data_IF_106996553832
#
_entry.id   IF_106996553832
#
_cell.length_a   1.000
_cell.length_b   1.000
_cell.length_c   1.000
_cell.angle_alpha   90.00
_cell.angle_beta   90.00
_cell.angle_gamma   90.00
#
_symmetry.space_group_name_H-M   'P 1'
#
loop_
_entity.id
_entity.type
_entity.pdbx_description
1 polymer ?
#
# COMPACT_ATOMS: atom_id res chain seq x y z
N UNK A 1 29.10 -25.14 8.20
CA UNK A 1 29.56 -24.52 7.39
C UNK A 1 30.40 -23.60 7.36
N UNK A 2 31.31 -23.21 6.24
CA UNK A 2 32.39 -22.21 6.45
C UNK A 2 32.68 -20.58 7.20
N UNK A 3 33.16 -20.55 7.73
CA UNK A 3 33.70 -19.38 8.43
C UNK A 3 33.21 -18.10 8.09
N UNK A 4 32.20 -17.64 7.70
CA UNK A 4 32.16 -16.49 6.26
C UNK A 4 32.54 -15.40 7.27
N UNK A 5 32.64 -14.89 8.23
CA UNK A 5 32.79 -14.12 9.26
C UNK A 5 34.32 -13.64 8.95
N UNK A 6 35.16 -14.61 9.17
CA UNK A 6 36.56 -14.43 8.85
C UNK A 6 36.82 -13.81 7.25
N UNK A 7 36.11 -15.03 6.37
CA UNK A 7 36.23 -14.53 4.56
C UNK A 7 35.63 -13.02 4.55
N UNK A 8 34.93 -12.98 5.51
CA UNK A 8 33.90 -10.83 5.17
C UNK A 8 35.29 -10.50 5.35
N UNK A 9 35.77 -10.49 6.61
CA UNK A 9 36.66 -9.26 7.25
C UNK A 9 37.92 -9.29 6.51
N UNK A 10 38.09 -10.35 6.40
CA UNK A 10 39.50 -10.22 5.58
C UNK A 10 39.04 -9.36 3.59
N UNK A 11 38.10 -9.41 3.39
CA UNK A 11 37.67 -8.95 2.17
C UNK A 11 37.59 -7.34 2.40
N UNK A 12 36.90 -7.00 3.42
CA UNK A 12 36.50 -6.05 3.63
C UNK A 12 38.16 -4.82 4.05
N UNK A 13 38.74 -5.76 4.59
CA UNK A 13 40.18 -5.16 5.00
C UNK A 13 41.04 -4.81 3.40
N UNK A 14 40.93 -6.21 2.54
CA UNK A 14 41.55 -6.17 1.35
C UNK A 14 40.45 -4.92 0.50
N UNK A 15 39.40 -4.88 0.55
CA UNK A 15 39.10 -3.76 -0.75
C UNK A 15 38.82 -2.29 0.25
N UNK A 16 38.93 -1.55 1.45
CA UNK A 16 38.91 -0.96 2.33
C UNK A 16 37.91 -0.11 2.45
N UNK A 17 37.13 -1.31 2.87
CA UNK A 17 35.24 -1.00 2.98
C UNK A 17 35.29 -1.22 4.80
N UNK A 18 35.37 -0.16 5.23
CA UNK A 18 35.35 0.08 7.00
C UNK A 18 34.21 -0.48 7.61
N UNK A 19 32.69 -0.31 7.25
CA UNK A 19 32.03 -0.79 7.86
C UNK A 19 30.68 -2.03 7.07
N UNK A 20 30.46 -2.42 7.59
CA UNK A 20 28.96 -3.14 7.06
C UNK A 20 27.70 -2.66 7.58
N UNK A 21 26.77 -2.41 6.64
CA UNK A 21 25.27 -2.16 7.18
C UNK A 21 24.46 -3.86 6.46
N UNK A 22 23.65 -4.29 7.41
CA UNK A 22 22.92 -5.17 6.88
C UNK A 22 21.96 -5.31 6.78
N UNK A 23 21.66 -5.09 5.39
CA UNK A 23 20.74 -4.70 4.68
C UNK A 23 19.33 -5.72 4.90
N UNK A 24 18.36 -5.99 5.32
CA UNK A 24 17.76 -7.15 5.56
C UNK A 24 16.65 -7.83 4.49
N UNK A 25 17.04 -8.24 3.12
CA UNK A 25 16.33 -8.19 2.11
C UNK A 25 15.73 -9.46 1.77
N UNK A 26 15.99 -10.66 2.81
CA UNK A 26 14.78 -11.95 2.85
C UNK A 26 14.43 -12.06 4.41
N UNK A 27 12.96 -12.37 4.32
CA UNK A 27 11.98 -12.78 5.21
C UNK A 27 12.75 -14.01 6.01
N UNK A 28 13.24 -14.43 7.01
CA UNK A 28 13.93 -15.54 7.55
C UNK A 28 14.01 -15.67 9.31
N UNK A 29 13.91 -17.18 9.72
CA UNK A 29 14.34 -16.83 11.43
C UNK A 29 16.57 -17.06 11.09
N UNK A 30 16.69 -16.56 11.78
CA UNK A 30 18.40 -16.32 11.19
C UNK A 30 18.40 -17.03 12.81
N UNK A 31 19.90 -17.89 12.68
CA UNK A 31 20.16 -18.07 14.02
C UNK A 31 19.76 -19.39 14.89
N UNK A 32 18.16 -19.62 14.36
CA UNK A 32 17.70 -21.31 14.88
C UNK A 32 18.16 -22.09 13.48
N UNK A 33 19.05 -23.17 13.97
CA UNK A 33 19.31 -24.20 12.76
C UNK A 33 18.31 -25.37 13.20
N UNK A 34 17.72 -26.07 13.63
CA UNK A 34 16.54 -26.37 14.11
C UNK A 34 15.69 -25.80 12.54
N UNK A 35 15.05 -26.66 12.26
CA UNK A 35 13.93 -26.65 11.39
C UNK A 35 12.68 -26.40 12.15
N UNK A 36 12.22 -27.74 12.80
CA UNK A 36 11.02 -27.72 13.47
C UNK A 36 10.94 -26.34 14.43
N UNK A 37 11.91 -26.22 14.71
CA UNK A 37 12.12 -24.82 15.83
C UNK A 37 11.90 -23.25 15.15
N UNK A 38 12.87 -23.05 14.10
CA UNK A 38 12.61 -22.23 12.84
C UNK A 38 11.26 -22.02 12.35
N UNK A 39 10.67 -22.74 11.98
CA UNK A 39 9.39 -22.54 11.50
C UNK A 39 7.97 -22.43 12.33
N UNK A 40 8.53 -22.49 13.55
CA UNK A 40 7.52 -22.62 14.34
C UNK A 40 7.28 -21.16 15.01
N UNK A 41 8.48 -20.77 15.40
CA UNK A 41 9.27 -19.37 15.76
C UNK A 41 8.66 -18.55 14.29
N UNK A 42 8.87 -18.56 13.64
CA UNK A 42 8.13 -17.60 12.13
C UNK A 42 7.25 -17.78 12.33
N UNK A 43 6.43 -18.82 12.13
CA UNK A 43 4.75 -18.86 12.31
C UNK A 43 4.20 -17.71 13.12
N UNK A 44 4.51 -18.00 14.62
CA UNK A 44 4.14 -17.59 15.91
C UNK A 44 4.39 -15.62 15.34
N UNK A 45 5.48 -15.46 14.72
CA UNK A 45 6.18 -13.65 14.79
C UNK A 45 4.94 -13.17 13.63
N UNK A 46 4.82 -14.05 12.85
CA UNK A 46 3.76 -13.54 11.08
C UNK A 46 2.70 -13.30 11.54
N UNK A 47 1.91 -14.45 12.50
CA UNK A 47 0.91 -14.48 12.63
C UNK A 47 0.72 -13.32 13.48
N UNK A 48 1.41 -12.66 14.94
CA UNK A 48 1.36 -11.63 15.79
C UNK A 48 0.97 -10.35 14.91
N UNK A 49 2.62 -10.51 13.66
CA UNK A 49 2.55 -9.53 13.16
C UNK A 49 0.92 -9.22 11.79
N UNK A 50 0.97 -10.18 11.74
CA UNK A 50 -0.52 -10.26 10.74
C UNK A 50 -0.94 -9.63 11.22
N UNK A 51 -1.87 -10.11 12.14
CA UNK A 51 -2.93 -9.70 13.34
C UNK A 51 -2.45 -7.76 13.73
N UNK A 52 -1.94 -7.31 13.11
CA UNK A 52 -1.33 -6.00 14.15
C UNK A 52 -1.43 -5.02 12.54
N UNK A 53 -0.85 -5.67 11.15
CA UNK A 53 -0.46 -4.66 10.08
C UNK A 53 -1.52 -5.28 9.14
N UNK A 54 -1.71 -6.41 8.91
CA UNK A 54 -2.30 -7.03 7.55
C UNK A 54 -3.68 -6.53 6.84
N UNK A 55 -4.56 -5.27 7.84
CA UNK A 55 -5.55 -4.85 6.88
C UNK A 55 -5.08 -4.51 5.48
N UNK A 56 -4.25 -3.62 4.99
CA UNK A 56 -3.79 -2.98 4.00
C UNK A 56 -2.95 -4.02 3.19
N UNK A 57 -2.84 -5.54 3.54
CA UNK A 57 -2.33 -5.97 3.08
C UNK A 57 -3.01 -6.91 2.14
N UNK A 58 -4.25 -7.33 2.84
CA UNK A 58 -5.34 -8.11 2.48
C UNK A 58 -6.31 -7.67 1.78
N UNK A 59 -6.43 -6.08 1.96
CA UNK A 59 -7.39 -5.61 1.09
C UNK A 59 -6.80 -4.83 -0.49
N UNK A 60 -5.19 -4.63 -0.59
CA UNK A 60 -4.12 -3.87 -1.75
C UNK A 60 -4.43 -5.32 -2.33
N UNK A 61 -3.87 -6.85 -1.88
CA UNK A 61 -4.04 -7.76 -2.41
C UNK A 61 -5.36 -8.28 -3.21
N UNK A 62 -6.75 -7.66 -2.81
CA UNK A 62 -7.63 -8.40 -2.99
C UNK A 62 -7.59 -7.34 -4.54
N UNK A 63 -7.97 -6.12 -4.10
CA UNK A 63 -8.19 -4.94 -5.13
C UNK A 63 -7.44 -5.54 -6.77
N UNK A 64 -6.20 -5.57 -6.38
CA UNK A 64 -4.92 -5.70 -7.48
C UNK A 64 -5.45 -6.88 -7.86
N UNK A 65 -6.02 -7.91 -7.51
CA UNK A 65 -6.46 -9.27 -8.19
C UNK A 65 -7.67 -8.89 -8.36
N UNK A 66 -8.74 -7.83 -8.46
CA UNK A 66 -9.82 -7.76 -8.91
C UNK A 66 -9.44 -7.19 -10.14
N UNK A 67 -8.07 -5.84 -10.25
CA UNK A 67 -7.73 -4.96 -11.61
C UNK A 67 -7.37 -6.94 -12.52
N UNK A 68 -6.05 -7.04 -11.82
CA UNK A 68 -5.44 -7.85 -12.76
C UNK A 68 -6.33 -9.72 -13.41
N UNK A 69 -7.41 -9.79 -12.87
CA UNK A 69 -8.27 -10.55 -13.07
C UNK A 69 -9.23 -10.04 -14.44
N UNK A 70 -9.40 -8.64 -14.64
CA UNK A 70 -10.34 -8.27 -15.45
C UNK A 70 -12.05 -8.09 -14.82
N UNK A 71 -11.80 -7.72 -13.75
CA UNK A 71 -13.52 -7.19 -13.45
C UNK A 71 -13.92 -6.39 -13.74
N UNK A 72 -13.02 -5.05 -13.77
CA UNK A 72 -13.09 -3.89 -14.39
C UNK A 72 -13.65 -3.59 -15.61
N UNK A 73 -12.89 -4.33 -16.18
CA UNK A 73 -12.39 -4.81 -18.12
C UNK A 73 -14.64 -5.54 -18.35
N UNK A 74 -14.72 -6.29 -17.53
CA UNK A 74 -16.35 -6.88 -17.69
C UNK A 74 -17.01 -6.24 -17.07
N UNK A 75 -17.04 -5.45 -15.83
CA UNK A 75 -17.88 -4.60 -15.55
C UNK A 75 -17.04 -2.80 -15.47
N UNK A 76 -17.05 -2.19 -16.09
CA UNK A 76 -16.69 -1.06 -16.87
C UNK A 76 -17.67 0.17 -15.79
N UNK A 77 -18.80 0.42 -15.40
CA UNK A 77 -19.52 0.80 -14.24
C UNK A 77 -19.05 0.47 -13.30
N UNK A 78 -18.80 -0.86 -12.77
CA UNK A 78 -18.17 -0.92 -11.38
C UNK A 78 -17.49 0.08 -10.31
N UNK A 79 -17.55 0.56 -9.40
CA UNK A 79 -17.16 1.19 -8.74
C UNK A 79 -17.23 0.74 -7.31
N UNK A 80 -15.83 0.68 -7.10
CA UNK A 80 -15.03 0.01 -5.40
C UNK A 80 -14.34 1.36 -4.72
N UNK A 81 -15.04 1.42 -3.26
CA UNK A 81 -14.43 2.18 -2.88
C UNK A 81 -13.33 1.56 -1.38
N UNK A 82 -11.93 1.94 -1.23
CA UNK A 82 -11.36 1.39 -0.30
C UNK A 82 -10.44 2.27 0.82
N UNK A 83 -10.69 1.85 2.07
CA UNK A 83 -9.86 2.59 3.56
C UNK A 83 -8.76 2.91 3.19
N UNK A 84 -8.38 4.09 3.97
CA UNK A 84 -7.08 4.30 4.33
C UNK A 84 -6.19 4.83 3.24
N UNK A 85 -6.27 5.68 2.68
CA UNK A 85 -5.95 6.44 1.95
C UNK A 85 -5.36 5.56 0.64
N UNK A 86 -6.48 4.30 0.79
CA UNK A 86 -6.05 3.23 -0.96
C UNK A 86 -5.02 2.22 -0.48
N UNK A 87 -4.55 1.69 0.71
CA UNK A 87 -4.34 0.63 1.33
C UNK A 87 -2.84 0.43 0.73
N UNK A 88 -1.99 1.07 0.75
CA UNK A 88 -0.54 1.14 0.53
C UNK A 88 -0.64 1.84 -1.33
N UNK A 89 -1.61 1.38 -2.09
CA UNK A 89 -1.53 1.35 -3.19
C UNK A 89 -0.81 2.32 -4.37
N UNK A 90 -1.93 3.68 -3.92
CA UNK A 90 -1.26 4.65 -4.33
C UNK A 90 0.61 5.23 -4.29
N UNK A 91 0.76 4.53 -2.80
CA UNK A 91 2.25 4.33 -2.79
C UNK A 91 3.52 4.35 -4.46
N UNK A 92 2.48 2.71 -4.41
CA UNK A 92 3.18 2.28 -5.82
C UNK A 92 3.08 2.24 -6.71
N UNK A 93 1.89 3.21 -7.02
CA UNK A 93 1.27 3.63 -8.58
C UNK A 93 2.49 3.14 -9.65
N UNK A 94 3.03 4.54 -9.71
CA UNK A 94 4.35 4.27 -10.62
C UNK A 94 4.89 2.97 -11.12
N UNK A 95 5.35 2.55 -10.00
CA UNK A 95 6.03 1.13 -10.00
C UNK A 95 5.24 0.10 -10.58
N UNK A 96 4.20 0.08 -9.77
CA UNK A 96 2.63 -0.97 -10.41
C UNK A 96 2.94 -0.84 -12.13
N UNK A 97 2.30 0.29 -12.25
CA UNK A 97 1.89 0.78 -13.61
C UNK A 97 3.19 -0.04 -14.66
N UNK A 98 4.18 0.59 -14.52
CA UNK A 98 5.42 0.28 -15.23
C UNK A 98 5.71 -1.09 -15.44
N UNK A 99 5.35 -2.07 -14.15
CA UNK A 99 5.55 -3.51 -14.08
C UNK A 99 4.19 -4.24 -14.90
N UNK A 100 2.84 -3.61 -14.93
CA UNK A 100 2.14 -3.69 -15.59
C UNK A 100 2.49 -3.97 -16.76
N UNK A 101 2.53 -2.65 -17.06
CA UNK A 101 2.38 -2.21 -18.58
C UNK A 101 3.81 -2.80 -19.36
N UNK A 102 4.97 -2.79 -18.86
CA UNK A 102 6.46 -3.11 -19.54
C UNK A 102 6.66 -4.40 -19.21
N UNK A 103 6.44 -5.09 -18.27
CA UNK A 103 6.64 -6.65 -18.03
C UNK A 103 5.75 -7.38 -17.92
N UNK A 104 4.42 -7.25 -17.51
CA UNK A 104 3.47 -8.50 -17.32
C UNK A 104 2.53 -8.33 -18.01
N UNK A 105 2.06 -7.33 -18.93
CA UNK A 105 0.82 -7.34 -19.75
C UNK A 105 1.83 -8.24 -21.18
N UNK A 106 2.91 -7.86 -22.08
CA UNK A 106 4.05 -8.76 -22.91
C UNK A 106 3.99 -10.03 -22.47
N UNK A 107 4.19 -10.70 -20.87
CA UNK A 107 4.15 -11.96 -20.59
C UNK A 107 2.85 -13.00 -19.85
N UNK A 108 1.36 -11.88 -20.70
CA UNK A 108 0.46 -12.20 -20.43
C UNK A 108 -0.62 -11.93 -19.76
N UNK A 109 -0.44 -10.67 -18.24
CA UNK A 109 -1.45 -10.39 -18.29
C UNK A 109 -2.69 -9.45 -18.95
N UNK A 110 -3.76 -9.70 -18.71
CA UNK A 110 -4.97 -9.41 -19.51
C UNK A 110 -5.83 -8.40 -19.07
N UNK A 111 -5.34 -7.50 -18.24
CA UNK A 111 -5.91 -5.98 -18.02
C UNK A 111 -6.14 -4.95 -19.00
N UNK A 112 -7.34 -4.63 -19.48
CA UNK A 112 -7.07 -3.85 -20.54
C UNK A 112 -6.52 -2.35 -20.52
N UNK A 113 -7.00 -1.90 -18.74
CA UNK A 113 -6.45 -0.86 -18.91
C UNK A 113 -5.17 -0.69 -17.84
N UNK A 114 -4.46 0.38 -17.94
CA UNK A 114 -3.54 1.11 -16.84
C UNK A 114 -3.99 0.85 -15.42
N UNK A 115 -2.98 0.88 -14.23
CA UNK A 115 -3.72 1.49 -13.11
C UNK A 115 -4.37 2.30 -12.94
N UNK A 116 -4.07 3.32 -13.55
CA UNK A 116 -3.96 4.86 -13.19
C UNK A 116 -5.73 5.22 -13.80
N UNK A 117 -5.60 4.80 -15.11
CA UNK A 117 -7.17 4.52 -15.34
C UNK A 117 -8.19 3.82 -14.83
N UNK A 118 -7.98 2.48 -14.12
CA UNK A 118 -8.67 1.78 -12.86
C UNK A 118 -9.35 3.26 -11.49
N UNK A 119 -8.20 3.89 -11.43
CA UNK A 119 -8.11 4.72 -10.59
C UNK A 119 -9.13 5.88 -11.15
N UNK A 120 -8.85 6.13 -11.64
CA UNK A 120 -9.63 6.92 -12.71
C UNK A 120 -11.28 6.98 -12.88
N UNK A 121 -11.36 5.62 -12.93
CA UNK A 121 -12.40 5.52 -13.24
C UNK A 121 -13.50 4.82 -12.58
N UNK A 122 -12.74 3.50 -11.69
CA UNK A 122 -13.67 2.46 -11.43
C UNK A 122 -13.35 2.54 -9.75
N UNK A 123 -11.83 3.28 -9.28
CA UNK A 123 -11.63 2.93 -7.79
C UNK A 123 -11.73 4.02 -6.91
N UNK A 124 -12.17 4.36 -5.89
CA UNK A 124 -12.32 5.38 -5.00
C UNK A 124 -11.51 5.06 -3.78
N UNK A 125 -10.84 6.09 -2.96
CA UNK A 125 -9.99 6.00 -1.76
C UNK A 125 -10.41 6.87 -0.77
N UNK A 126 -10.42 6.42 0.54
CA UNK A 126 -11.45 7.19 1.70
C UNK A 126 -10.32 7.40 2.70
N UNK A 127 -10.52 8.26 3.73
CA UNK A 127 -9.31 9.08 4.60
C UNK A 127 -9.95 8.04 6.22
N UNK A 128 -10.44 6.73 6.17
CA UNK A 128 -10.69 6.13 6.90
C UNK A 128 -9.43 5.97 7.72
N UNK A 129 -9.53 5.93 9.42
CA UNK A 129 -8.15 6.06 9.91
C UNK A 129 -6.97 6.49 9.18
N UNK A 130 -6.84 7.46 8.63
CA UNK A 130 -5.33 7.69 8.17
C UNK A 130 -5.57 9.36 8.23
N UNK A 131 -5.30 9.69 9.16
CA UNK A 131 -5.41 11.06 9.13
C UNK A 131 -3.98 12.18 9.34
N UNK A 132 -3.61 11.75 8.05
CA UNK A 132 -2.56 12.20 7.74
C UNK A 132 -1.83 13.12 6.71
N UNK A 133 -1.85 14.54 6.84
CA UNK A 133 -1.79 15.40 6.00
C UNK A 133 -0.99 15.70 4.79
N UNK A 134 -0.42 14.80 4.96
CA UNK A 134 1.11 14.37 4.07
C UNK A 134 0.73 13.97 3.08
N UNK A 135 -0.18 12.05 4.04
CA UNK A 135 -0.47 11.63 2.72
C UNK A 135 -1.57 11.86 2.16
N UNK A 136 -2.46 12.56 2.49
CA UNK A 136 -3.74 13.06 1.69
C UNK A 136 -3.16 14.08 0.95
N UNK A 137 -2.18 14.58 0.70
CA UNK A 137 -1.60 15.65 -0.07
C UNK A 137 -1.09 15.10 -0.93
N UNK A 138 -0.29 13.55 -0.68
CA UNK A 138 0.63 12.38 -1.30
C UNK A 138 -0.58 11.76 -2.73
N UNK A 139 -1.96 11.74 -1.42
CA UNK A 139 -2.89 10.74 -2.75
C UNK A 139 -3.72 11.98 -3.49
N UNK A 140 -4.02 12.84 -3.54
CA UNK A 140 -4.62 14.17 -4.02
C UNK A 140 -3.30 14.20 -5.60
N UNK A 141 -2.67 14.37 -5.25
CA UNK A 141 -1.19 14.10 -6.27
C UNK A 141 -1.45 12.77 -7.38
N UNK A 142 -1.45 11.88 -6.75
CA UNK A 142 -1.77 10.08 -7.25
C UNK A 142 -2.84 9.98 -8.00
N UNK A 143 -3.86 10.59 -7.39
CA UNK A 143 -5.08 9.57 -7.87
C UNK A 143 -6.26 11.03 -8.04
N UNK A 144 -5.72 12.15 -7.85
CA UNK A 144 -6.89 13.36 -7.76
C UNK A 144 -7.80 13.42 -6.75
N UNK A 145 -8.28 14.62 -6.66
CA UNK A 145 -9.12 14.92 -5.01
C UNK A 145 -10.52 14.35 -5.43
N UNK A 146 -11.04 14.78 -6.98
CA UNK A 146 -12.26 13.86 -7.53
C UNK A 146 -12.25 12.39 -7.49
N UNK A 147 -11.46 11.71 -6.71
CA UNK A 147 -11.81 10.13 -6.53
C UNK A 147 -11.25 10.13 -4.70
N UNK A 148 -11.15 10.66 -4.30
CA UNK A 148 -10.96 11.06 -2.64
C UNK A 148 -12.07 11.75 -1.64
N UNK A 149 -12.71 10.66 -0.94
CA UNK A 149 -14.22 10.69 -0.07
C UNK A 149 -13.19 10.72 1.62
N UNK A 150 -14.29 11.94 2.60
CA UNK A 150 -13.64 11.99 4.03
C UNK A 150 -14.66 10.71 4.31
N UNK A 151 -13.65 9.96 5.56
CA UNK A 151 -14.28 8.95 6.14
C UNK A 151 -13.35 8.87 7.62
N UNK A 152 -14.26 8.16 8.65
CA UNK A 152 -13.75 8.13 9.93
C UNK A 152 -12.94 6.82 10.38
N UNK A 153 -13.95 6.13 10.13
CA UNK A 153 -13.39 4.38 10.78
C UNK A 153 -14.15 4.50 12.30
N UNK A 154 -15.04 5.03 12.47
CA UNK A 154 -15.63 4.49 13.75
C UNK A 154 -16.27 3.06 13.91
N UNK A 155 -16.27 2.50 15.53
CA UNK A 155 -15.94 2.92 16.01
C UNK A 155 -14.24 3.21 17.06
N UNK A 156 -13.56 2.74 15.75
CA UNK A 156 -12.19 2.81 15.91
C UNK A 156 -11.05 3.87 16.16
N UNK A 157 -12.03 4.92 15.64
CA UNK A 157 -11.61 6.04 15.45
C UNK A 157 -12.34 7.15 15.94
N UNK A 158 -11.86 8.68 16.41
CA UNK A 158 -13.30 9.43 17.38
C UNK A 158 -13.25 10.99 16.30
N UNK A 159 -14.23 10.97 16.47
CA UNK A 159 -14.77 12.53 15.50
C UNK A 159 -13.94 13.21 15.58
N UNK A 160 -13.37 13.67 17.05
CA UNK A 160 -12.65 14.73 17.42
C UNK A 160 -11.32 14.38 16.20
N UNK A 161 -10.75 13.41 16.18
CA UNK A 161 -9.31 13.19 15.42
C UNK A 161 -9.35 13.70 13.89
N UNK A 162 -10.80 12.70 13.52
CA UNK A 162 -10.58 12.63 11.63
C UNK A 162 -11.93 14.10 11.36
N UNK A 163 -12.60 14.80 12.12
CA UNK A 163 -13.01 16.07 11.51
C UNK A 163 -12.14 17.20 12.22
N UNK A 164 -11.30 17.11 13.32
CA UNK A 164 -10.53 17.88 14.06
C UNK A 164 -9.37 17.96 13.12
N UNK A 165 -8.86 16.95 12.09
CA UNK A 165 -7.59 16.99 11.10
C UNK A 165 -8.37 17.61 9.99
N UNK A 166 -9.66 17.19 9.23
CA UNK A 166 -10.23 17.21 8.03
C UNK A 166 -10.12 18.94 8.00
N UNK A 167 -10.57 19.36 8.58
CA UNK A 167 -10.99 21.15 8.81
C UNK A 167 -9.93 22.13 8.61
N UNK A 168 -8.50 21.41 9.46
CA UNK A 168 -7.16 21.94 9.50
C UNK A 168 -6.28 21.74 8.34
N UNK A 169 -6.51 20.73 7.41
CA UNK A 169 -5.92 20.04 6.72
C UNK A 169 -5.25 21.12 5.86
N UNK A 170 -4.09 20.75 5.33
CA UNK A 170 -3.71 22.04 4.08
C UNK A 170 -3.85 21.71 2.99
N UNK A 171 -5.56 21.85 2.59
CA UNK A 171 -5.66 21.63 0.89
C UNK A 171 -6.51 22.89 0.57
N UNK A 172 -6.67 23.26 -0.57
CA UNK A 172 -7.64 23.69 -1.31
C UNK A 172 -8.89 24.12 -0.24
N UNK A 173 -9.64 25.19 -0.83
CA UNK A 173 -10.96 24.83 0.14
C UNK A 173 -11.91 24.17 -0.91
N UNK A 174 -11.62 23.90 -2.22
CA UNK A 174 -12.77 23.56 -3.63
C UNK A 174 -12.14 21.75 -3.56
N UNK A 175 -10.94 21.47 -3.09
CA UNK A 175 -10.79 19.86 -3.44
C UNK A 175 -11.18 19.69 -1.67
N UNK A 176 -11.37 20.85 -0.29
CA UNK A 176 -12.09 20.20 0.79
C UNK A 176 -13.53 20.09 0.83
N UNK A 177 -13.95 20.85 -0.19
CA UNK A 177 -15.49 20.37 -0.64
C UNK A 177 -16.13 19.63 -0.96
N UNK A 178 -15.57 19.23 -1.72
CA UNK A 178 -15.34 18.16 -3.24
C UNK A 178 -15.11 16.82 -2.04
N UNK A 179 -13.85 16.66 -1.85
CA UNK A 179 -13.74 15.09 -0.65
C UNK A 179 -14.45 14.87 1.03
N UNK A 180 -15.17 16.55 1.04
CA UNK A 180 -15.56 16.12 2.79
C UNK A 180 -17.38 15.98 2.10
N UNK A 181 -17.56 16.04 1.32
CA UNK A 181 -19.30 15.84 0.66
C UNK A 181 -19.60 15.72 -0.80
N UNK A 182 -18.92 16.23 -1.79
CA UNK A 182 -19.27 16.29 -3.05
C UNK A 182 -19.25 15.12 -4.16
N UNK A 183 -18.27 14.35 -3.10
CA UNK A 183 -17.60 13.38 -4.45
C UNK A 183 -18.83 12.01 -3.59
N UNK A 184 -18.95 12.20 -2.37
CA UNK A 184 -19.99 10.58 -2.02
C UNK A 184 -21.37 11.31 -1.91
N UNK A 185 -21.98 12.49 -2.66
CA UNK A 185 -22.79 12.58 -2.99
C UNK A 185 -23.88 12.71 -4.45
N UNK A 186 -22.11 12.45 -4.92
CA UNK A 186 -22.43 12.28 -6.63
C UNK A 186 -22.03 10.87 -6.72
N UNK A 187 -21.49 9.64 -5.58
CA UNK A 187 -21.52 8.55 -6.00
C UNK A 187 -22.72 7.86 -5.41
N UNK A 188 -23.57 7.88 -4.25
CA UNK A 188 -24.75 7.45 -3.53
C UNK A 188 -25.43 7.98 -4.59
#
# INVERSE_FOLDING_TARGET
>A
MIDINKTRLAMMDRHGVGYTVLSYTAPGIQDIWDREEAETFAREINDYIADEISFAQGVSLHVLGMVTNGLFDRHPALQVVIGHLGEHVPFDLWRINHWFEDIKKPLGLRCKKTIYEYFAENIWITTSGHFSSATLNFCINQVGADRILFSIDYPFESFEDACGWFDRTDISNADRVKMGKENARRLL
#
